data_IF_884828174445
#
_entry.id   IF_884828174445
#
_cell.length_a   1.000
_cell.length_b   1.000
_cell.length_c   1.000
_cell.angle_alpha   90.00
_cell.angle_beta   90.00
_cell.angle_gamma   90.00
#
_symmetry.space_group_name_H-M   'P 1'
#
loop_
_entity.id
_entity.type
_entity.pdbx_description
1 polymer ?
#
# COMPACT_ATOMS: atom_id res chain seq x y z
N UNK A 1 -5.88 15.62 2.30
CA UNK A 1 -5.53 14.54 3.63
C UNK A 1 -4.37 14.31 3.24
N UNK A 2 -3.18 13.88 4.57
CA UNK A 2 -1.93 13.47 4.35
C UNK A 2 -2.29 12.45 4.97
N UNK A 3 -1.91 10.90 5.16
CA UNK A 3 -1.94 10.14 5.16
C UNK A 3 -0.17 9.31 5.06
N UNK A 4 0.31 8.92 6.32
CA UNK A 4 1.63 8.17 5.89
C UNK A 4 1.33 6.61 7.00
N UNK A 5 1.71 5.94 6.07
CA UNK A 5 1.56 4.19 6.38
C UNK A 5 2.34 3.50 6.41
N UNK A 6 3.04 2.14 6.82
CA UNK A 6 3.90 1.38 6.31
C UNK A 6 3.02 0.52 5.60
N UNK A 7 4.43 -0.60 4.86
CA UNK A 7 3.80 -1.27 3.82
C UNK A 7 3.03 -2.08 4.67
N UNK A 8 3.41 -3.03 5.30
CA UNK A 8 2.33 -4.23 6.35
C UNK A 8 1.17 -3.84 6.76
N UNK A 9 0.94 -2.70 7.33
CA UNK A 9 -0.56 -2.04 7.66
C UNK A 9 -1.26 -1.62 6.20
N UNK A 10 -0.58 -1.52 5.21
CA UNK A 10 -1.43 -1.05 4.20
C UNK A 10 -2.06 -2.28 3.35
N UNK A 11 -1.09 -3.31 3.39
CA UNK A 11 -1.71 -4.73 3.17
C UNK A 11 -2.94 -5.15 3.53
N UNK A 12 -3.26 -4.85 4.80
CA UNK A 12 -4.63 -5.11 6.06
C UNK A 12 -5.60 -4.61 4.86
N UNK A 13 -5.33 -3.12 4.57
CA UNK A 13 -6.73 -2.30 4.27
C UNK A 13 -6.83 -2.02 2.87
N UNK A 14 -5.82 -2.34 1.97
CA UNK A 14 -5.46 -1.69 0.59
C UNK A 14 -7.16 -1.48 -0.07
N UNK A 15 -7.65 -2.30 -0.28
CA UNK A 15 -8.80 -2.63 -1.26
C UNK A 15 -9.93 -1.00 -1.00
N UNK A 16 -9.40 -0.45 0.35
CA UNK A 16 -9.96 0.83 0.59
C UNK A 16 -9.75 2.16 -0.43
N UNK A 17 -8.44 1.67 -1.05
CA UNK A 17 -7.92 2.59 -2.14
C UNK A 17 -9.05 2.99 -3.37
N UNK A 18 -9.56 1.73 -3.44
CA UNK A 18 -10.37 1.44 -4.44
C UNK A 18 -11.85 2.21 -4.46
N UNK A 19 -11.83 2.38 -2.99
CA UNK A 19 -13.14 3.37 -2.30
C UNK A 19 -13.09 4.77 -2.52
N UNK A 20 -11.21 5.18 -2.38
CA UNK A 20 -11.12 6.64 -2.12
C UNK A 20 -11.00 6.87 -3.87
N UNK A 21 -10.56 5.85 -4.71
CA UNK A 21 -10.66 6.16 -6.24
C UNK A 21 -12.19 6.61 -6.57
N UNK A 22 -12.85 6.07 -6.62
CA UNK A 22 -14.41 5.49 -6.72
C UNK A 22 -15.02 7.00 -6.53
N UNK A 23 -14.49 7.30 -5.11
CA UNK A 23 -15.31 8.49 -4.73
C UNK A 23 -14.47 9.77 -4.92
N UNK A 24 -13.63 9.93 -5.76
CA UNK A 24 -12.92 11.01 -6.81
C UNK A 24 -12.11 12.05 -5.35
N UNK A 25 -11.41 10.61 -4.26
CA UNK A 25 -10.56 11.75 -3.12
C UNK A 25 -9.31 11.65 -3.98
N UNK A 26 -8.61 12.56 -3.59
CA UNK A 26 -6.78 12.88 -3.99
C UNK A 26 -6.51 12.98 -2.44
N UNK A 27 -6.07 11.77 -1.82
CA UNK A 27 -5.28 11.84 -0.56
C UNK A 27 -3.41 12.31 -1.07
N UNK A 28 -2.91 12.55 -0.33
CA UNK A 28 -1.49 11.94 -0.05
C UNK A 28 -1.25 11.38 0.76
N UNK A 29 -0.38 9.76 0.06
CA UNK A 29 -0.52 9.17 0.69
C UNK A 29 0.96 8.45 1.09
N UNK A 30 1.96 8.76 1.61
CA UNK A 30 3.41 8.57 2.40
C UNK A 30 3.24 7.06 2.85
N UNK A 31 3.77 6.04 1.78
CA UNK A 31 4.19 4.63 2.06
C UNK A 31 5.56 4.38 2.55
N UNK A 32 5.67 4.09 3.82
CA UNK A 32 7.02 3.60 4.64
C UNK A 32 6.96 2.22 3.93
N UNK A 33 7.54 1.97 2.75
CA UNK A 33 8.18 0.36 2.27
C UNK A 33 9.71 -0.20 3.00
N UNK A 34 9.54 -0.97 3.66
CA UNK A 34 10.85 -1.08 4.86
C UNK A 34 10.96 -2.73 4.94
N UNK A 35 10.14 -3.43 4.10
CA UNK A 35 10.40 -4.99 3.63
C UNK A 35 9.90 -5.67 4.81
N UNK A 36 8.65 -4.89 5.33
CA UNK A 36 8.30 -5.67 6.95
C UNK A 36 7.88 -4.54 8.10
N UNK A 37 7.59 -5.71 9.01
CA UNK A 37 7.24 -5.33 9.97
C UNK A 37 8.71 -4.71 11.36
N UNK A 38 8.99 -3.47 10.82
CA UNK A 38 10.56 -2.79 11.27
C UNK A 38 9.87 -2.62 12.64
N UNK A 39 9.00 -2.56 13.03
CA UNK A 39 8.57 -2.19 14.75
C UNK A 39 8.61 -3.14 15.38
N UNK A 40 8.17 -4.44 14.72
CA UNK A 40 8.14 -6.01 15.63
C UNK A 40 9.78 -6.33 15.50
N UNK A 41 10.42 -5.85 14.43
CA UNK A 41 11.84 -6.69 14.17
C UNK A 41 12.54 -5.99 15.48
N UNK A 42 12.60 -4.90 15.77
CA UNK A 42 13.25 -4.05 17.07
C UNK A 42 12.61 -4.66 18.51
N UNK A 43 11.27 -4.88 18.72
CA UNK A 43 10.89 -5.39 19.91
C UNK A 43 11.07 -6.96 19.89
N UNK A 44 11.12 -7.90 18.82
CA UNK A 44 11.35 -9.13 19.05
C UNK A 44 11.86 -9.97 17.88
N UNK A 45 12.66 -10.67 17.66
CA UNK A 45 13.18 -11.86 16.97
C UNK A 45 13.11 -10.91 15.13
N UNK A 46 14.73 -9.75 15.07
CA UNK A 46 14.92 -9.07 14.19
C UNK A 46 14.80 -9.94 12.84
N UNK A 47 15.10 -11.12 12.04
CA UNK A 47 15.41 -12.19 11.10
C UNK A 47 14.42 -13.35 11.43
N UNK A 48 13.17 -13.29 12.38
CA UNK A 48 12.07 -14.40 11.99
C UNK A 48 11.24 -13.52 11.31
N UNK A 49 11.03 -14.83 10.60
CA UNK A 49 10.49 -15.11 9.05
C UNK A 49 8.71 -14.21 9.62
N UNK A 50 8.15 -14.58 10.38
CA UNK A 50 6.65 -13.72 10.27
C UNK A 50 6.66 -12.10 10.65
N UNK A 51 7.86 -11.75 10.50
CA UNK A 51 8.16 -10.45 10.60
C UNK A 51 8.21 -9.67 9.40
N UNK A 52 8.54 -10.77 7.75
CA UNK A 52 8.60 -10.97 6.64
C UNK A 52 7.05 -10.58 5.87
N UNK A 53 6.67 -9.63 5.56
CA UNK A 53 5.59 -9.62 3.86
C UNK A 53 5.91 -9.57 3.13
N UNK A 54 4.93 -10.26 1.78
CA UNK A 54 5.53 -9.85 0.32
C UNK A 54 5.44 -9.12 0.09
N UNK A 55 6.18 -8.31 -0.56
CA UNK A 55 6.57 -7.21 -1.27
C UNK A 55 5.93 -6.80 -2.28
N UNK A 56 5.46 -6.00 -2.26
CA UNK A 56 4.15 -5.38 -3.53
C UNK A 56 5.05 -4.04 -4.59
N UNK A 57 4.32 -4.45 -5.32
CA UNK A 57 4.79 -3.04 -6.62
C UNK A 57 3.41 -2.02 -6.38
N UNK A 58 3.84 -0.97 -5.00
CA UNK A 58 2.57 -0.01 -5.07
C UNK A 58 2.50 1.15 -5.26
N UNK A 59 3.40 1.66 -6.10
CA UNK A 59 2.76 1.87 -7.83
C UNK A 59 1.91 1.58 -8.72
N UNK A 60 1.51 0.17 -8.56
CA UNK A 60 0.83 -0.32 -9.48
C UNK A 60 -0.60 -0.64 -9.12
N UNK A 61 -0.49 -0.51 -8.08
CA UNK A 61 -1.59 -0.74 -6.90
C UNK A 61 -2.67 0.24 -7.46
N UNK A 62 -2.80 1.51 -7.54
CA UNK A 62 -3.69 2.46 -8.09
C UNK A 62 -4.56 2.06 -8.91
N UNK A 63 -3.71 2.00 -10.21
CA UNK A 63 -4.31 1.35 -11.61
C UNK A 63 -4.59 -0.01 -11.84
N UNK A 64 -4.21 -0.64 -10.85
CA UNK A 64 -4.99 -2.20 -10.36
C UNK A 64 -6.36 -1.94 -10.21
N UNK A 65 -6.41 -1.07 -9.13
CA UNK A 65 -7.99 -1.06 -7.97
C UNK A 65 -9.13 0.04 -9.04
N UNK A 66 -8.58 0.69 -10.29
CA UNK A 66 -9.25 1.79 -10.74
C UNK A 66 -8.97 1.39 -12.20
N UNK A 67 -10.13 0.57 -12.74
CA UNK A 67 -10.61 -0.18 -14.27
C UNK A 67 -10.77 1.50 -15.22
N UNK A 68 -11.13 2.61 -14.80
CA UNK A 68 -11.49 3.57 -15.43
C UNK A 68 -9.97 4.24 -16.12
N UNK A 69 -8.99 4.01 -15.17
CA UNK A 69 -7.58 4.76 -15.50
C UNK A 69 -7.02 3.85 -16.43
N UNK A 70 -7.41 2.52 -16.72
CA UNK A 70 -6.35 1.76 -17.91
C UNK A 70 -7.30 2.08 -18.94
N UNK A 71 -8.35 2.62 -19.12
CA UNK A 71 -9.07 2.79 -21.03
C UNK A 71 -8.82 4.37 -21.17
N UNK A 72 -8.06 5.16 -20.72
CA UNK A 72 -7.37 6.38 -21.10
C UNK A 72 -6.14 6.25 -21.16
N UNK A 73 -5.39 5.54 -21.21
CA UNK A 73 -3.47 5.15 -21.62
C UNK A 73 -3.34 4.43 -23.03
N UNK A 74 -4.40 4.44 -23.40
CA UNK A 74 -4.57 3.37 -24.75
C UNK A 74 -5.34 4.27 -26.31
N UNK A 75 -4.95 5.48 -26.23
CA UNK A 75 -5.61 6.21 -26.73
C UNK A 75 -4.46 7.21 -28.27
#
# INVERSE_FOLDING_TARGET
MILIIGDGAAQLTIQEMGSMLRDGQAPVILLLNNDGYTVERAIHGAAQRYNDIASWNWTQIPPALNAAQQRSAGG
#
